data_IF_464520943723
#
_entry.id   IF_464520943723
#
_cell.length_a   1.000
_cell.length_b   1.000
_cell.length_c   1.000
_cell.angle_alpha   90.00
_cell.angle_beta   90.00
_cell.angle_gamma   90.00
#
_symmetry.space_group_name_H-M   'P 1'
#
loop_
_entity.id
_entity.type
_entity.pdbx_description
1 polymer ?
#
# COMPACT_ATOMS: atom_id res chain seq x y z
N UNK A 1 5.60 -24.92 11.09
CA UNK A 1 5.24 -24.15 12.94
C UNK A 1 3.80 -23.11 12.14
N UNK A 2 2.70 -23.59 12.77
CA UNK A 2 1.56 -22.49 12.46
C UNK A 2 1.97 -21.26 13.17
N UNK A 3 1.03 -20.26 12.52
CA UNK A 3 0.74 -18.86 13.11
C UNK A 3 0.00 -18.84 14.53
N UNK A 4 -0.58 -19.80 14.79
CA UNK A 4 -1.07 -20.33 15.92
C UNK A 4 -0.37 -20.39 16.95
N UNK A 5 0.68 -21.64 16.83
CA UNK A 5 1.85 -22.02 17.69
C UNK A 5 2.80 -20.60 17.81
N UNK A 6 3.20 -20.05 16.86
CA UNK A 6 3.65 -18.33 17.14
C UNK A 6 3.26 -17.88 18.08
N UNK A 7 1.63 -17.25 18.12
CA UNK A 7 1.46 -16.59 18.71
C UNK A 7 1.46 -17.49 20.34
N UNK A 8 0.58 -18.36 20.20
CA UNK A 8 0.56 -19.14 21.63
C UNK A 8 2.47 -18.93 22.52
N UNK A 9 3.01 -19.09 21.37
CA UNK A 9 4.57 -19.19 21.99
C UNK A 9 4.87 -17.64 22.66
N UNK A 10 4.48 -16.55 22.03
CA UNK A 10 4.75 -15.40 22.01
C UNK A 10 4.15 -14.88 23.38
N UNK A 11 2.64 -15.24 23.61
CA UNK A 11 1.36 -15.01 24.53
C UNK A 11 2.37 -15.73 25.93
N UNK A 12 2.78 -17.27 25.60
CA UNK A 12 3.28 -17.77 27.14
C UNK A 12 4.54 -16.81 27.16
N UNK A 13 5.34 -16.20 26.40
CA UNK A 13 6.72 -15.91 26.65
C UNK A 13 7.07 -14.61 27.16
N UNK A 14 5.47 -13.84 26.99
CA UNK A 14 5.67 -12.32 27.41
C UNK A 14 4.16 -11.84 28.16
N UNK A 15 3.19 -12.76 28.33
CA UNK A 15 2.56 -12.57 29.07
C UNK A 15 1.60 -13.42 30.22
N UNK A 16 2.90 -14.43 30.53
CA UNK A 16 2.73 -15.68 31.48
C UNK A 16 2.80 -15.12 32.91
N UNK A 17 2.92 -13.68 32.96
CA UNK A 17 2.27 -13.01 34.33
C UNK A 17 0.61 -12.35 34.59
N UNK A 18 -0.41 -13.10 33.90
CA UNK A 18 -1.30 -12.83 34.07
C UNK A 18 -2.22 -13.80 33.96
N UNK A 19 -1.98 -14.38 34.87
CA UNK A 19 -2.75 -16.16 35.57
C UNK A 19 -4.30 -15.88 35.73
N UNK A 20 -4.66 -14.51 35.56
CA UNK A 20 -6.08 -14.43 35.98
C UNK A 20 -7.01 -13.46 34.78
N UNK A 21 -6.41 -13.40 34.04
CA UNK A 21 -7.47 -13.01 32.72
C UNK A 21 -8.52 -14.24 32.15
N UNK A 22 -9.53 -13.87 32.80
CA UNK A 22 -10.81 -14.50 32.07
C UNK A 22 -10.67 -14.21 30.76
N UNK A 23 -10.96 -15.65 29.84
CA UNK A 23 -10.84 -14.93 28.43
C UNK A 23 -11.58 -13.64 28.29
N UNK A 24 -11.38 -12.57 27.66
CA UNK A 24 -12.76 -12.30 27.18
C UNK A 24 -13.88 -12.59 26.37
N UNK A 25 -15.13 -12.95 26.94
CA UNK A 25 -16.47 -13.26 25.95
C UNK A 25 -15.83 -12.57 24.92
N UNK A 26 -15.87 -13.80 23.78
CA UNK A 26 -16.17 -13.24 22.39
C UNK A 26 -17.66 -12.57 22.21
N UNK A 27 -17.82 -11.09 22.32
CA UNK A 27 -18.92 -11.05 22.33
C UNK A 27 -18.79 -10.64 20.74
N UNK A 28 -20.05 -11.50 19.66
CA UNK A 28 -20.04 -11.31 18.23
C UNK A 28 -20.81 -10.16 18.06
N UNK A 29 -19.85 -9.13 17.46
CA UNK A 29 -20.25 -8.16 17.08
C UNK A 29 -21.35 -8.12 15.68
N UNK A 30 -22.48 -8.21 15.90
CA UNK A 30 -23.31 -7.98 14.46
C UNK A 30 -23.11 -6.97 14.26
N UNK A 31 -22.50 -6.73 13.60
CA UNK A 31 -22.54 -5.35 11.84
C UNK A 31 -23.99 -5.38 11.55
N UNK A 32 -24.28 -4.30 11.48
CA UNK A 32 -25.68 -3.89 10.93
C UNK A 32 -25.89 -3.76 9.25
N UNK A 33 -24.23 -4.19 8.63
CA UNK A 33 -24.13 -4.04 7.02
C UNK A 33 -23.51 -5.45 6.88
N UNK A 34 -23.50 -5.79 5.66
CA UNK A 34 -22.98 -7.03 5.19
C UNK A 34 -21.68 -5.88 4.36
N UNK A 35 -20.31 -6.81 5.58
CA UNK A 35 -18.99 -5.59 5.14
C UNK A 35 -18.48 -5.92 3.34
N UNK A 36 -19.37 -6.99 2.87
CA UNK A 36 -18.40 -7.72 1.68
C UNK A 36 -19.74 -6.51 0.51
N UNK A 37 -20.86 -5.76 0.97
CA UNK A 37 -21.32 -5.38 0.29
C UNK A 37 -21.27 -3.53 0.41
N UNK A 38 -20.32 -3.00 0.49
CA UNK A 38 -19.76 -1.20 1.24
C UNK A 38 -20.91 -0.56 0.17
N UNK A 39 -20.92 0.17 0.70
CA UNK A 39 -22.23 1.31 0.01
C UNK A 39 -21.19 2.37 -0.84
N UNK A 40 -21.63 2.75 -1.82
CA UNK A 40 -20.98 4.22 -2.77
C UNK A 40 -19.92 3.66 -3.57
N UNK A 41 -19.15 4.51 -4.27
CA UNK A 41 -17.96 4.65 -4.77
C UNK A 41 -17.15 2.82 -4.44
N UNK A 42 -17.15 2.60 -3.24
CA UNK A 42 -16.16 1.42 -2.84
C UNK A 42 -16.91 -0.10 -3.12
N UNK A 43 -18.07 0.48 -3.07
CA UNK A 43 -18.88 -0.76 -3.48
C UNK A 43 -19.22 -1.14 -5.07
N UNK A 44 -19.39 -0.09 -6.11
CA UNK A 44 -18.91 0.06 -7.39
C UNK A 44 -17.67 -0.32 -7.88
N UNK A 45 -16.64 -0.01 -7.04
CA UNK A 45 -15.31 -0.48 -7.21
C UNK A 45 -15.40 -2.05 -6.82
N UNK A 46 -15.78 -2.23 -5.94
CA UNK A 46 -15.81 -3.65 -5.27
C UNK A 46 -16.67 -4.48 -6.85
N UNK A 47 -17.56 -3.98 -7.09
CA UNK A 47 -18.26 -5.12 -7.61
C UNK A 47 -17.36 -4.97 -9.66
N UNK A 48 -16.69 -3.94 -9.94
CA UNK A 48 -15.88 -3.62 -11.05
C UNK A 48 -14.75 -4.57 -10.60
N UNK A 49 -13.86 -4.76 -9.55
CA UNK A 49 -13.03 -5.60 -9.26
C UNK A 49 -13.89 -7.33 -9.47
N UNK A 50 -14.29 -7.10 -8.55
CA UNK A 50 -15.13 -8.66 -8.28
C UNK A 50 -15.96 -9.55 -10.09
N UNK A 51 -15.97 -8.25 -11.03
CA UNK A 51 -16.00 -8.48 -12.73
C UNK A 51 -15.57 -8.67 -13.42
N UNK A 52 -14.24 -8.19 -12.73
CA UNK A 52 -12.88 -8.93 -14.02
C UNK A 52 -12.34 -10.13 -13.30
N UNK A 53 -12.94 -10.93 -12.40
CA UNK A 53 -12.65 -12.22 -11.89
C UNK A 53 -13.25 -13.33 -12.55
N UNK A 54 -12.52 -14.15 -13.22
CA UNK A 54 -13.77 -15.47 -13.76
C UNK A 54 -14.30 -16.25 -12.64
N UNK A 55 -13.28 -15.96 -11.29
CA UNK A 55 -14.33 -16.72 -10.31
C UNK A 55 -14.21 -15.78 -9.08
N UNK A 56 -15.57 -15.60 -9.27
CA UNK A 56 -15.62 -14.55 -7.38
C UNK A 56 -14.82 -14.82 -6.36
N UNK A 57 -14.09 -13.58 -6.26
CA UNK A 57 -13.07 -12.84 -4.81
C UNK A 57 -13.09 -12.39 -3.89
N UNK A 58 -14.56 -12.11 -3.48
CA UNK A 58 -15.19 -10.83 -2.80
C UNK A 58 -14.64 -10.18 -2.05
N UNK A 59 -14.08 -11.05 -1.10
CA UNK A 59 -12.88 -10.70 0.16
C UNK A 59 -12.06 -9.74 -0.85
N UNK A 60 -11.39 -10.23 -1.90
CA UNK A 60 -9.97 -9.30 -2.11
C UNK A 60 -10.73 -8.24 -2.67
N UNK A 61 -11.82 -8.64 -3.81
CA UNK A 61 -12.10 -7.06 -4.53
C UNK A 61 -12.39 -5.94 -3.65
N UNK A 62 -13.38 -6.27 -2.39
CA UNK A 62 -13.82 -5.98 -1.29
C UNK A 62 -12.20 -4.69 -0.74
N UNK A 63 -11.57 -5.48 0.00
CA UNK A 63 -10.30 -4.87 0.40
C UNK A 63 -8.97 -4.04 -0.58
N UNK A 64 -9.50 -4.71 -1.92
CA UNK A 64 -8.91 -3.68 -3.04
C UNK A 64 -9.57 -2.50 -3.04
N UNK A 65 -10.34 -2.90 -3.13
CA UNK A 65 -11.19 -1.52 -3.59
C UNK A 65 -10.92 -0.63 -2.22
N UNK A 66 -11.51 -0.80 -1.21
CA UNK A 66 -10.95 0.22 -0.05
C UNK A 66 -9.56 0.70 -0.07
N UNK A 67 -8.64 -0.03 -0.72
CA UNK A 67 -7.16 0.59 -0.63
C UNK A 67 -7.08 1.22 -1.59
N UNK A 68 -7.59 1.06 -2.87
CA UNK A 68 -7.30 1.46 -3.65
C UNK A 68 -8.37 2.93 -4.12
N UNK A 69 -9.38 2.98 -3.23
CA UNK A 69 -10.52 4.52 -3.34
C UNK A 69 -9.93 5.14 -2.03
N UNK A 70 -8.99 4.47 -1.12
CA UNK A 70 -8.45 5.35 0.04
C UNK A 70 -7.53 6.28 -0.20
N UNK A 71 -6.89 5.43 -1.42
CA UNK A 71 -5.54 6.12 -2.31
C UNK A 71 -5.34 7.01 -3.12
N UNK A 72 -6.35 6.86 -3.96
CA UNK A 72 -6.71 7.83 -5.14
C UNK A 72 -7.14 9.00 -4.37
N UNK A 73 -7.95 9.29 -3.65
CA UNK A 73 -8.57 9.90 -2.75
C UNK A 73 -7.79 10.48 -2.00
N UNK A 74 -6.73 10.07 -1.29
CA UNK A 74 -6.29 10.26 -0.15
C UNK A 74 -4.70 11.46 0.08
N UNK A 75 -4.74 12.32 -1.13
CA UNK A 75 -3.87 13.29 -1.39
C UNK A 75 -4.96 15.05 -0.85
N UNK A 76 -6.14 13.97 -1.47
CA UNK A 76 -7.49 15.52 -1.27
C UNK A 76 -8.17 15.33 -0.47
N UNK A 77 -8.52 13.90 0.28
CA UNK A 77 -9.21 14.20 1.13
C UNK A 77 -8.71 13.55 2.62
N UNK A 78 -9.21 14.42 3.12
CA UNK A 78 -8.88 14.03 4.72
C UNK A 78 -10.27 14.60 5.98
N UNK A 79 -10.22 13.68 7.30
CA UNK A 79 -11.03 13.57 7.85
C UNK A 79 -10.75 14.85 8.79
N UNK A 80 -12.08 15.72 8.69
CA UNK A 80 -11.85 17.11 9.38
C UNK A 80 -11.64 16.30 11.46
N UNK A 81 -10.95 17.23 11.68
CA UNK A 81 -10.81 17.11 13.45
C UNK A 81 -9.79 16.01 13.86
N UNK A 82 -9.66 14.75 13.24
CA UNK A 82 -8.93 13.98 13.61
C UNK A 82 -7.39 13.70 13.02
N UNK A 83 -7.31 14.43 11.99
CA UNK A 83 -6.34 14.36 11.16
C UNK A 83 -6.23 12.69 10.97
N UNK A 84 -6.67 12.20 10.23
CA UNK A 84 -6.71 10.47 9.99
C UNK A 84 -6.52 10.66 8.52
N UNK A 85 -6.07 10.03 7.71
CA UNK A 85 -5.14 9.94 6.66
C UNK A 85 -6.34 8.46 5.90
N UNK A 86 -6.55 8.00 4.82
CA UNK A 86 -6.88 6.87 4.18
C UNK A 86 -5.83 6.07 3.83
N UNK A 87 -4.57 5.91 4.31
CA UNK A 87 -3.52 5.63 4.15
C UNK A 87 -3.40 3.82 4.53
N UNK A 88 -3.60 2.86 3.63
CA UNK A 88 -4.17 1.50 4.15
C UNK A 88 -2.48 0.37 3.63
N UNK A 89 -2.77 -0.34 4.76
CA UNK A 89 -1.93 -1.21 4.31
C UNK A 89 -2.64 -2.68 3.96
N UNK A 90 -2.71 -3.35 2.98
CA UNK A 90 -3.28 -4.41 3.55
C UNK A 90 -2.56 -6.04 2.28
N UNK A 91 -3.08 -7.06 3.40
CA UNK A 91 -1.84 -7.95 3.06
C UNK A 91 -3.58 -9.23 2.31
N UNK A 92 -2.97 -9.81 1.30
CA UNK A 92 -4.30 -10.82 0.55
C UNK A 92 -3.79 -11.48 0.36
N UNK A 93 -4.45 -13.26 1.27
CA UNK A 93 -3.62 -14.42 1.06
C UNK A 93 -4.72 -14.96 0.52
N UNK A 94 -4.61 -15.94 -0.39
CA UNK A 94 -5.37 -16.47 -1.13
C UNK A 94 -4.71 -17.40 -1.88
N UNK A 95 -5.14 -19.06 -1.85
CA UNK A 95 -4.90 -20.26 -2.41
C UNK A 95 -3.72 -19.75 -4.06
N UNK A 96 -2.70 -20.90 -4.37
CA UNK A 96 -2.55 -20.84 -6.30
C UNK A 96 -3.41 -20.82 -6.79
N UNK A 97 -3.58 -20.06 -7.62
CA UNK A 97 -4.26 -20.47 -9.32
C UNK A 97 -6.02 -20.20 -9.01
N UNK A 98 -5.65 -19.40 -7.65
CA UNK A 98 -7.32 -18.72 -7.15
C UNK A 98 -7.88 -17.70 -8.09
N UNK A 99 -7.02 -16.84 -9.40
CA UNK A 99 -7.44 -16.00 -9.55
C UNK A 99 -6.96 -14.35 -9.17
N UNK A 100 -6.11 -14.34 -7.93
CA UNK A 100 -5.52 -12.98 -7.46
C UNK A 100 -5.05 -12.32 -8.30
N UNK A 101 -4.86 -12.72 -9.61
CA UNK A 101 -4.04 -11.97 -10.74
C UNK A 101 -5.15 -10.94 -11.20
N UNK A 102 -6.15 -11.31 -11.92
CA UNK A 102 -7.27 -10.38 -11.92
C UNK A 102 -7.81 -9.51 -11.36
N UNK A 103 -7.65 -9.25 -9.69
CA UNK A 103 -7.46 -8.42 -8.59
C UNK A 103 -6.60 -7.20 -8.90
N UNK A 104 -5.37 -8.02 -8.61
CA UNK A 104 -3.93 -7.26 -8.70
C UNK A 104 -3.92 -6.22 -9.66
N UNK A 105 -4.53 -6.65 -10.78
CA UNK A 105 -4.60 -6.05 -12.50
C UNK A 105 -5.61 -5.28 -12.55
N UNK A 106 -6.78 -5.51 -12.06
CA UNK A 106 -7.58 -4.63 -11.82
C UNK A 106 -7.41 -2.99 -10.65
N UNK A 107 -6.81 -3.38 -10.14
CA UNK A 107 -5.83 -2.22 -9.02
C UNK A 107 -5.36 -1.36 -9.58
N UNK A 108 -4.16 -1.84 -10.89
CA UNK A 108 -3.52 -1.26 -11.49
C UNK A 108 -4.33 -0.39 -12.34
N UNK A 109 -5.39 -0.82 -12.87
CA UNK A 109 -6.31 -0.26 -13.72
C UNK A 109 -7.25 0.78 -13.70
N UNK A 110 -7.81 0.45 -12.00
CA UNK A 110 -8.22 1.83 -11.26
C UNK A 110 -7.25 3.16 -11.20
N UNK A 111 -5.77 2.81 -10.84
CA UNK A 111 -5.25 4.07 -10.62
C UNK A 111 -4.93 4.48 -11.94
N UNK A 112 -4.20 3.61 -13.30
CA UNK A 112 -4.39 4.43 -14.48
C UNK A 112 -5.50 4.81 -14.59
N UNK A 113 -6.63 4.16 -14.93
CA UNK A 113 -7.96 5.50 -15.09
C UNK A 113 -8.39 6.58 -14.34
N UNK A 114 -7.80 6.61 -13.10
CA UNK A 114 -7.73 7.48 -11.85
C UNK A 114 -6.33 8.89 -12.51
N UNK A 115 -6.21 8.41 -12.93
CA UNK A 115 -4.58 8.89 -13.89
C UNK A 115 -3.55 9.52 -12.60
N UNK A 116 -3.64 8.30 -11.80
CA UNK A 116 -2.66 8.33 -10.81
C UNK A 116 -1.18 7.42 -11.16
N UNK A 117 -1.25 7.05 -12.29
CA UNK A 117 -0.05 5.80 -12.97
C UNK A 117 1.16 5.87 -12.24
N UNK A 118 1.75 7.20 -12.28
CA UNK A 118 3.38 7.31 -12.08
C UNK A 118 3.51 7.06 -10.49
N UNK A 119 2.43 7.12 -9.41
CA UNK A 119 2.89 7.12 -8.44
C UNK A 119 2.67 5.69 -7.97
N UNK A 120 2.45 4.35 -9.08
CA UNK A 120 2.34 2.73 -8.90
C UNK A 120 3.52 2.23 -8.76
N UNK A 121 3.86 1.36 -7.53
CA UNK A 121 5.18 0.83 -7.94
C UNK A 121 4.70 -0.87 -7.47
N UNK A 122 5.25 -1.53 -8.29
CA UNK A 122 5.01 -2.87 -8.47
C UNK A 122 5.82 -3.48 -7.54
N UNK A 123 7.31 -2.72 -6.88
CA UNK A 123 8.27 -3.64 -5.99
C UNK A 123 8.74 -2.63 -4.83
N UNK A 124 9.29 -2.74 -3.95
CA UNK A 124 9.86 -1.77 -2.93
C UNK A 124 11.30 -2.24 -3.13
N UNK A 125 12.55 -1.47 -3.60
CA UNK A 125 13.98 -2.35 -3.32
C UNK A 125 14.66 -1.37 -2.90
N UNK A 126 14.29 -0.19 -1.92
CA UNK A 126 15.23 0.01 -1.09
C UNK A 126 14.53 1.14 -0.29
N UNK A 127 15.20 1.96 1.03
CA UNK A 127 14.50 3.02 1.81
C UNK A 127 14.53 4.12 1.02
N UNK A 128 15.71 4.52 0.32
CA UNK A 128 15.82 5.85 -0.35
C UNK A 128 15.20 6.18 -1.90
N UNK A 129 14.04 4.22 -2.12
CA UNK A 129 13.11 4.87 -3.43
C UNK A 129 12.33 4.88 -2.35
N UNK A 130 11.40 4.95 -1.29
CA UNK A 130 10.17 4.94 -0.96
C UNK A 130 10.52 6.62 -1.02
N UNK A 131 11.57 6.88 -0.27
CA UNK A 131 11.46 8.41 0.08
C UNK A 131 11.30 9.53 -1.62
N UNK A 132 12.05 9.14 -2.92
CA UNK A 132 12.33 9.73 -3.43
C UNK A 132 10.79 9.82 -4.59
N UNK A 133 10.11 8.44 -4.35
CA UNK A 133 8.88 8.54 -4.91
C UNK A 133 7.76 9.58 -4.26
N UNK A 134 7.82 9.86 -2.42
CA UNK A 134 7.26 10.45 -1.96
C UNK A 134 7.30 12.09 -1.90
N UNK A 135 8.50 12.38 -2.42
CA UNK A 135 9.57 13.65 -2.66
C UNK A 135 8.59 13.87 -4.62
N UNK A 136 8.57 12.87 -5.19
CA UNK A 136 8.38 13.10 -6.70
C UNK A 136 6.71 13.10 -6.74
N UNK A 137 6.03 12.34 -6.15
CA UNK A 137 4.46 12.22 -5.88
C UNK A 137 4.03 12.79 -4.77
N UNK A 138 4.02 12.78 -3.90
CA UNK A 138 3.53 13.17 -1.96
C UNK A 138 3.00 11.68 -1.95
N UNK A 139 2.61 11.19 -3.09
CA UNK A 139 2.20 9.40 -2.45
C UNK A 139 3.04 8.25 -3.41
N UNK A 140 3.00 7.42 -2.89
CA UNK A 140 3.20 6.13 -3.13
C UNK A 140 2.35 5.32 -3.17
N UNK A 141 1.87 4.16 -3.99
CA UNK A 141 1.37 2.92 -3.93
C UNK A 141 1.84 1.96 -4.33
N UNK A 142 1.98 0.81 -3.23
CA UNK A 142 2.68 0.05 -3.86
C UNK A 142 1.83 -1.29 -3.94
N UNK A 143 1.62 -1.90 -5.45
CA UNK A 143 1.15 -3.00 -5.61
C UNK A 143 1.57 -4.39 -5.88
N UNK A 144 1.98 -4.75 -5.12
CA UNK A 144 2.97 -5.60 -4.69
C UNK A 144 2.54 -7.22 -4.92
N UNK A 145 3.01 -8.13 -6.11
CA UNK A 145 2.64 -9.02 -6.19
C UNK A 145 3.84 -10.15 -5.48
N UNK A 146 3.53 -11.27 -4.77
CA UNK A 146 4.34 -12.12 -4.31
C UNK A 146 5.01 -11.66 -2.90
N UNK A 147 3.85 -11.22 -2.23
CA UNK A 147 4.28 -10.46 -1.05
C UNK A 147 5.07 -11.22 0.16
N UNK A 148 5.03 -12.37 0.12
CA UNK A 148 5.81 -13.62 0.97
C UNK A 148 7.40 -12.98 0.58
N UNK A 149 7.16 -13.75 -0.80
CA UNK A 149 9.00 -13.16 -0.85
C UNK A 149 9.30 -11.63 -0.33
N UNK A 150 8.89 -10.91 -0.73
CA UNK A 150 9.39 -9.68 -0.29
C UNK A 150 9.37 -9.55 1.09
N UNK A 151 8.64 -10.08 1.72
CA UNK A 151 8.32 -10.23 3.65
C UNK A 151 9.90 -11.28 3.77
N UNK A 152 9.87 -12.28 2.92
CA UNK A 152 11.47 -13.16 3.40
C UNK A 152 12.77 -12.70 2.82
N UNK A 153 12.57 -11.56 1.94
CA UNK A 153 14.26 -11.10 1.68
C UNK A 153 14.01 -9.67 2.95
N UNK A 154 13.19 -9.26 3.18
CA UNK A 154 13.65 -8.62 4.73
C UNK A 154 13.70 -9.16 5.83
N UNK A 155 13.21 -10.35 6.06
CA UNK A 155 13.98 -10.92 7.12
C UNK A 155 15.72 -11.59 6.56
N UNK A 156 16.06 -12.18 5.80
CA UNK A 156 17.25 -11.71 4.99
C UNK A 156 17.87 -11.24 5.10
N UNK A 157 17.96 -10.15 4.93
CA UNK A 157 18.36 -8.79 4.90
C UNK A 157 18.88 -8.42 6.71
N UNK A 158 18.34 -8.67 7.80
CA UNK A 158 18.42 -8.68 9.02
C UNK A 158 19.81 -9.68 9.82
N UNK A 159 19.70 -11.12 9.20
CA UNK A 159 20.17 -12.21 9.71
C UNK A 159 21.73 -12.49 9.28
N UNK A 160 21.94 -12.22 8.55
CA UNK A 160 23.39 -12.65 7.33
C UNK A 160 24.02 -11.40 6.86
N UNK A 161 23.91 -10.53 7.49
CA UNK A 161 24.42 -9.12 6.53
C UNK A 161 24.07 -9.22 5.31
N UNK A 162 22.85 -9.39 4.66
CA UNK A 162 22.69 -9.22 3.47
C UNK A 162 22.24 -7.64 3.11
N UNK A 163 21.90 -7.53 1.92
CA UNK A 163 21.73 -6.67 1.51
C UNK A 163 21.27 -5.55 2.24
N UNK A 164 22.38 -4.70 2.70
CA UNK A 164 21.92 -3.70 3.69
C UNK A 164 20.77 -2.03 3.22
N UNK A 165 20.50 -1.81 2.17
CA UNK A 165 19.56 -1.50 1.57
C UNK A 165 18.15 -1.76 1.81
N UNK A 166 18.13 -2.66 2.37
CA UNK A 166 16.54 -3.65 3.21
C UNK A 166 16.12 -3.15 4.15
N UNK A 167 17.36 -2.96 4.97
CA UNK A 167 17.52 -3.09 6.37
C UNK A 167 16.14 -1.64 6.81
N UNK A 168 16.23 -0.57 6.25
CA UNK A 168 15.72 0.79 6.59
C UNK A 168 14.35 0.64 6.23
N UNK A 169 13.83 -0.37 5.22
CA UNK A 169 12.45 -0.22 4.48
C UNK A 169 11.28 -0.59 5.46
N UNK A 170 11.38 -1.29 6.34
CA UNK A 170 9.98 -1.76 7.10
C UNK A 170 10.27 -0.33 8.27
N UNK A 171 10.88 0.10 8.43
CA UNK A 171 11.27 1.45 9.33
C UNK A 171 10.89 2.48 8.79
N UNK A 172 11.07 2.58 7.56
CA UNK A 172 10.47 3.73 6.25
C UNK A 172 8.98 3.23 5.92
N UNK A 173 8.23 2.00 6.01
CA UNK A 173 6.84 1.97 5.55
C UNK A 173 6.19 2.66 6.85
N UNK A 174 6.66 2.27 8.16
CA UNK A 174 5.63 2.31 9.35
C UNK A 174 6.21 3.93 9.56
N UNK A 175 7.35 4.65 9.70
CA UNK A 175 7.24 6.02 9.54
C UNK A 175 6.44 7.03 8.74
N UNK A 176 6.96 6.75 7.11
CA UNK A 176 5.74 7.18 6.11
C UNK A 176 4.40 6.90 6.53
N UNK A 177 3.69 5.67 7.04
CA UNK A 177 2.22 5.42 7.23
C UNK A 177 1.60 6.39 8.76
N UNK A 178 2.67 6.39 9.63
CA UNK A 178 2.39 7.31 10.52
C UNK A 178 2.33 8.52 10.45
N UNK A 179 3.29 8.87 9.77
CA UNK A 179 3.51 10.55 9.18
C UNK A 179 2.32 11.24 8.51
N UNK A 180 1.66 10.07 7.77
CA UNK A 180 0.32 10.98 6.75
C UNK A 180 -0.35 12.07 6.78
N UNK A 181 -0.42 12.18 8.39
CA UNK A 181 -0.84 13.53 8.25
C UNK A 181 -0.14 14.26 9.53
N UNK A 182 1.63 14.75 9.11
CA UNK A 182 2.12 15.15 10.08
C UNK A 182 3.23 15.33 9.17
N UNK A 183 5.07 15.37 9.62
CA UNK A 183 5.89 15.99 8.95
C UNK A 183 6.79 14.37 9.56
N UNK A 184 7.15 14.00 8.05
CA UNK A 184 8.48 13.03 8.13
C UNK A 184 9.56 13.42 8.21
N UNK A 185 10.50 13.76 9.19
CA UNK A 185 12.06 13.70 9.35
C UNK A 185 12.65 12.65 8.64
N UNK A 186 13.78 13.19 7.81
CA UNK A 186 14.47 12.14 6.93
C UNK A 186 15.95 12.19 7.87
N UNK A 187 17.28 11.80 7.71
CA UNK A 187 18.50 11.72 8.13
C UNK A 187 19.19 12.31 7.43
N UNK A 188 20.06 12.61 8.07
CA UNK A 188 21.08 13.82 7.28
C UNK A 188 21.33 13.30 5.92
N UNK A 189 22.09 11.64 6.13
CA UNK A 189 22.45 11.21 4.61
C UNK A 189 21.87 11.28 3.80
N UNK A 190 20.46 10.33 3.90
CA UNK A 190 19.41 10.49 3.31
C UNK A 190 18.92 12.06 2.90
N UNK A 191 19.01 13.40 3.44
CA UNK A 191 18.46 14.23 2.88
C UNK A 191 20.00 15.09 1.94
N UNK A 192 21.33 14.42 2.14
CA UNK A 192 22.35 14.89 1.11
C UNK A 192 22.25 13.64 -0.22
N UNK A 193 22.20 12.47 -0.51
CA UNK A 193 21.74 11.53 -1.17
C UNK A 193 20.51 12.32 -1.95
N UNK A 194 19.67 12.92 -1.40
CA UNK A 194 17.94 12.69 -1.95
C UNK A 194 18.44 14.42 -2.71
N UNK A 195 19.38 15.10 -1.93
CA UNK A 195 19.81 16.75 -2.66
C UNK A 195 20.37 16.13 -4.28
N UNK A 196 21.29 15.19 -3.68
CA UNK A 196 22.10 15.25 -4.92
C UNK A 196 21.41 14.46 -6.30
N UNK A 197 20.28 13.90 -6.15
CA UNK A 197 19.65 13.17 -6.73
C UNK A 197 18.77 13.94 -7.48
N UNK A 198 18.34 14.77 -7.18
CA UNK A 198 17.25 16.06 -7.38
C UNK A 198 17.95 17.15 -8.17
N UNK A 199 19.10 17.51 -7.87
CA UNK A 199 19.85 18.27 -8.51
C UNK A 199 20.21 18.06 -9.58
N UNK A 200 20.97 16.44 -9.60
CA UNK A 200 21.06 15.60 -11.23
C UNK A 200 20.16 16.00 -12.26
N UNK A 201 18.77 15.54 -11.43
CA UNK A 201 17.33 15.68 -12.52
C UNK A 201 16.98 17.04 -12.92
N UNK A 202 17.29 17.64 -12.09
CA UNK A 202 17.35 19.12 -12.34
C UNK A 202 18.30 19.60 -13.84
N UNK A 203 19.27 19.29 -13.45
CA UNK A 203 20.02 19.52 -14.29
C UNK A 203 19.87 18.94 -16.03
N UNK A 204 19.32 17.79 -16.05
CA UNK A 204 18.90 16.95 -16.78
C UNK A 204 17.67 17.93 -17.59
N UNK A 205 16.87 18.23 -16.89
CA UNK A 205 16.03 18.90 -16.89
C UNK A 205 16.09 20.01 -17.56
N UNK A 206 16.95 21.15 -17.45
CA UNK A 206 17.58 22.52 -18.11
C UNK A 206 17.92 22.03 -19.67
N UNK A 207 18.41 21.24 -19.76
CA UNK A 207 19.42 21.31 -20.82
C UNK A 207 18.40 20.57 -21.83
N UNK A 208 16.82 19.94 -21.33
CA UNK A 208 16.12 19.57 -22.36
C UNK A 208 14.97 20.91 -22.39
N UNK A 209 14.92 21.67 -21.61
CA UNK A 209 14.37 23.03 -22.09
C UNK A 209 15.30 23.95 -22.31
N UNK A 210 16.50 24.14 -22.31
CA UNK A 210 17.35 24.36 -23.84
C UNK A 210 16.39 24.42 -25.09
N UNK A 211 16.86 22.83 -25.69
CA UNK A 211 16.16 22.21 -26.73
C UNK A 211 15.00 22.73 -27.27
N UNK A 212 14.08 23.02 -26.61
CA UNK A 212 12.65 23.93 -27.12
C UNK A 212 11.32 22.87 -26.30
N UNK A 213 11.53 22.23 -25.17
CA UNK A 213 10.54 21.34 -24.42
C UNK A 213 9.75 22.47 -23.68
N UNK A 214 8.55 22.23 -23.44
CA UNK A 214 7.18 22.42 -22.83
C UNK A 214 7.16 23.00 -21.42
N UNK A 215 5.79 23.34 -21.03
CA UNK A 215 5.46 24.03 -20.11
C UNK A 215 5.73 22.55 -18.44
N UNK A 216 5.49 21.55 -19.20
CA UNK A 216 5.68 20.45 -18.01
C UNK A 216 6.58 19.98 -17.64
N UNK A 217 8.31 20.48 -18.66
CA UNK A 217 9.22 20.14 -17.49
C UNK A 217 9.36 21.62 -16.54
N UNK A 218 9.05 22.74 -17.11
CA UNK A 218 9.17 23.70 -15.90
C UNK A 218 8.39 23.53 -14.84
N UNK A 219 6.97 22.66 -14.71
CA UNK A 219 6.41 22.90 -13.61
C UNK A 219 7.45 21.73 -12.35
N UNK A 220 8.28 20.26 -13.44
CA UNK A 220 8.83 19.66 -12.84
C UNK A 220 10.05 20.30 -12.28
N UNK A 221 10.67 21.16 -12.95
CA UNK A 221 11.98 21.75 -12.33
C UNK A 221 11.48 22.81 -11.00
N UNK A 222 10.25 23.31 -10.92
CA UNK A 222 9.73 24.07 -10.02
C UNK A 222 9.29 23.49 -8.66
N UNK A 223 9.11 22.06 -9.22
CA UNK A 223 8.33 20.91 -8.00
C UNK A 223 9.83 19.98 -7.22
N UNK A 224 10.61 20.19 -8.08
CA UNK A 224 12.25 20.05 -7.15
C UNK A 224 12.80 21.32 -6.55
N UNK A 225 12.61 22.22 -6.97
CA UNK A 225 13.36 23.19 -6.79
C UNK A 225 12.36 23.47 -5.26
N UNK A 226 11.43 23.53 -4.81
CA UNK A 226 10.49 23.63 -3.66
C UNK A 226 10.51 22.35 -3.20
N UNK A 227 10.88 21.38 -3.76
CA UNK A 227 11.55 20.09 -2.82
C UNK A 227 12.84 20.45 -2.00
N UNK A 228 13.61 20.87 -2.55
CA UNK A 228 15.06 20.96 -2.25
C UNK A 228 15.03 22.03 -1.11
N UNK A 229 14.34 23.05 -1.63
CA UNK A 229 14.26 24.18 -0.20
C UNK A 229 13.07 23.82 1.34
N UNK A 230 12.89 22.71 0.77
CA UNK A 230 11.73 21.73 1.78
C UNK A 230 12.47 20.62 2.56
N UNK A 231 13.59 20.06 1.94
CA UNK A 231 13.68 18.85 2.58
C UNK A 231 14.38 18.51 3.85
N UNK A 232 14.70 19.87 4.45
CA UNK A 232 15.19 19.96 5.72
C UNK A 232 14.03 20.23 6.85
N UNK A 233 13.34 20.39 6.29
CA UNK A 233 12.07 20.23 7.11
C UNK A 233 11.30 18.86 6.89
N UNK A 234 11.88 18.15 6.49
CA UNK A 234 11.56 16.85 6.29
C UNK A 234 9.67 16.53 4.99
N UNK A 235 9.61 15.72 4.89
CA UNK A 235 7.99 15.72 3.68
C UNK A 235 6.83 16.12 4.87
N UNK A 236 6.53 16.50 4.19
CA UNK A 236 4.82 17.08 5.09
C UNK A 236 4.12 15.78 4.10
N UNK A 237 3.43 15.82 5.25
CA UNK A 237 2.09 14.97 4.99
C UNK A 237 2.33 13.71 3.68
N UNK A 238 3.19 13.06 4.16
CA UNK A 238 3.52 11.74 3.21
C UNK A 238 2.57 10.49 3.08
N UNK A 239 1.70 10.30 1.83
CA UNK A 239 0.77 9.39 2.12
C UNK A 239 1.53 8.35 1.07
N UNK A 240 1.53 6.90 1.54
CA UNK A 240 1.79 5.35 1.45
C UNK A 240 0.85 5.18 1.97
N UNK A 241 0.26 3.94 0.84
CA UNK A 241 -0.73 3.01 0.75
C UNK A 241 -0.24 1.64 -0.01
N UNK A 242 -0.53 0.09 0.83
CA UNK A 242 0.45 -0.74 0.24
C UNK A 242 -0.77 -1.64 0.21
N UNK A 243 -0.76 -2.94 -1.02
CA UNK A 243 -1.57 -3.68 -1.17
C UNK A 243 -0.38 -4.74 -1.66
N UNK A 244 -0.94 -6.42 -1.06
CA UNK A 244 0.62 -7.33 -1.21
C UNK A 244 -0.39 -8.20 -1.41
N UNK A 245 -0.45 -9.23 -1.86
CA UNK A 245 -0.76 -10.59 -2.66
C UNK A 245 0.31 -11.82 -2.16
N UNK A 246 -0.11 -13.25 -1.37
CA UNK A 246 0.50 -14.23 -1.22
C UNK A 246 -0.39 -15.28 -1.36
N UNK A 247 0.41 -16.74 -1.11
CA UNK A 247 -0.20 -17.23 -0.97
C UNK A 247 0.08 -17.53 0.67
N UNK A 248 -0.95 -18.64 1.06
CA UNK A 248 -1.16 -18.77 3.00
C UNK A 248 0.64 -19.60 2.93
N UNK A 249 0.77 -20.65 2.46
CA UNK A 249 1.68 -21.28 2.84
C UNK A 249 2.99 -20.07 2.72
N UNK A 250 3.34 -19.64 1.52
CA UNK A 250 4.35 -18.39 1.10
C UNK A 250 4.51 -17.40 2.36
N UNK A 251 3.46 -16.57 2.62
CA UNK A 251 2.82 -16.00 4.10
C UNK A 251 3.20 -16.45 5.91
N UNK A 252 2.71 -17.58 5.29
CA UNK A 252 3.10 -17.88 6.88
C UNK A 252 4.52 -18.51 6.91
N UNK A 253 5.10 -18.68 6.11
CA UNK A 253 6.70 -19.22 6.48
C UNK A 253 7.59 -17.89 6.40
N UNK A 254 6.91 -16.28 6.17
CA UNK A 254 7.70 -15.51 5.93
C UNK A 254 7.47 -14.52 6.64
N UNK A 255 6.47 -14.17 7.66
CA UNK A 255 6.42 -13.21 8.50
C UNK A 255 7.06 -14.00 10.00
N UNK A 256 7.51 -12.89 10.69
CA UNK A 256 8.81 -13.11 11.36
C UNK A 256 7.93 -12.29 12.39
N UNK A 257 8.50 -12.70 13.85
CA UNK A 257 8.53 -12.13 15.11
C UNK A 257 8.59 -10.59 14.95
N UNK A 258 10.08 -10.61 14.46
CA UNK A 258 10.10 -8.85 14.71
C UNK A 258 9.26 -8.39 14.04
N UNK A 259 8.50 -8.40 12.87
CA UNK A 259 7.58 -7.84 11.76
C UNK A 259 6.48 -7.83 12.74
N UNK A 260 6.12 -8.55 13.29
CA UNK A 260 4.88 -8.55 14.12
C UNK A 260 5.30 -7.39 15.49
N UNK A 261 6.08 -8.14 16.33
CA UNK A 261 6.59 -6.85 17.41
C UNK A 261 7.10 -5.63 16.92
N UNK A 262 8.00 -4.86 15.55
CA UNK A 262 7.69 -4.18 15.14
C UNK A 262 6.27 -3.21 15.15
N UNK A 263 5.50 -3.59 14.73
CA UNK A 263 4.06 -3.12 14.70
C UNK A 263 4.07 -2.71 13.02
N UNK A 264 4.46 -3.57 12.39
CA UNK A 264 4.57 -3.26 10.55
C UNK A 264 3.27 -4.39 10.58
N UNK A 265 3.09 -5.16 10.92
CA UNK A 265 2.05 -6.09 10.52
C UNK A 265 0.45 -5.97 11.34
N UNK A 266 0.94 -5.07 12.64
CA UNK A 266 -0.46 -4.90 13.40
C UNK A 266 -0.52 -3.97 12.60
N UNK A 267 -0.31 -2.77 11.82
CA UNK A 267 -0.30 -1.63 10.98
C UNK A 267 -1.74 -2.16 9.52
N UNK A 268 -1.66 -3.44 9.11
CA UNK A 268 -1.71 -3.82 8.46
C UNK A 268 -3.12 -4.56 8.13
N UNK A 269 -4.62 -4.68 7.47
CA UNK A 269 -5.40 -5.41 7.35
C UNK A 269 -4.85 -6.71 6.61
N UNK A 270 -5.25 -8.10 7.06
CA UNK A 270 -4.94 -9.41 6.52
C UNK A 270 -6.35 -9.85 6.52
N UNK A 271 -6.09 -9.95 5.06
CA UNK A 271 -7.49 -10.51 4.49
C UNK A 271 -6.98 -12.13 3.66
N UNK A 272 -7.23 -12.86 5.00
CA UNK A 272 -7.41 -14.67 3.75
C UNK A 272 -8.79 -14.99 3.02
N UNK A 273 -8.77 -14.92 2.02
CA UNK A 273 -9.95 -15.61 0.85
C UNK A 273 -9.52 -17.00 1.11
N UNK A 274 -10.99 -17.35 1.42
CA UNK A 274 -11.04 -19.06 1.84
C UNK A 274 -11.24 -19.53 0.57
N UNK A 275 -10.16 -20.54 0.71
CA UNK A 275 -10.21 -21.94 -0.06
C UNK A 275 -11.00 -22.57 -0.89
N UNK A 276 -12.18 -21.60 -1.52
CA UNK A 276 -13.29 -22.24 -1.95
C UNK A 276 -13.54 -22.28 -3.52
N UNK A 277 -14.06 -23.04 -3.99
CA UNK A 277 -14.05 -23.56 -5.46
C UNK A 277 -15.40 -22.78 -6.18
N UNK A 278 -15.12 -21.33 -5.57
CA UNK A 278 -16.88 -20.58 -6.58
C UNK A 278 -16.87 -21.09 -7.96
N UNK A 279 -18.37 -21.18 -8.14
CA UNK A 279 -18.10 -21.49 -9.66
C UNK A 279 -18.27 -20.36 -10.33
N UNK A 280 -17.43 -21.04 -11.84
CA UNK A 280 -16.98 -20.11 -12.65
C UNK A 280 -17.80 -19.44 -13.40
N UNK A 281 -17.96 -18.07 -13.48
CA UNK A 281 -18.74 -17.04 -14.63
C UNK A 281 -18.93 -18.10 -16.07
N UNK A 282 -20.06 -18.30 -16.28
CA UNK A 282 -20.01 -18.63 -17.66
C UNK A 282 -20.24 -17.50 -18.74
N UNK A 283 -19.52 -17.77 -19.88
CA UNK A 283 -19.22 -17.18 -21.01
C UNK A 283 -18.31 -15.71 -20.40
N UNK A 284 -18.24 -15.86 -19.20
CA UNK A 284 -16.67 -14.84 -18.58
C UNK A 284 -15.93 -14.01 -20.07
N UNK A 285 -16.34 -12.59 -20.18
CA UNK A 285 -15.04 -12.00 -20.66
C UNK A 285 -14.81 -10.34 -20.17
N UNK A 286 -13.72 -10.27 -20.09
CA UNK A 286 -13.35 -9.19 -18.98
C UNK A 286 -14.28 -8.00 -20.01
N UNK A 287 -14.67 -6.80 -19.05
CA UNK A 287 -15.42 -6.27 -19.63
C UNK A 287 -14.67 -4.66 -19.31
N UNK A 288 -14.66 -3.88 -20.01
CA UNK A 288 -14.25 -2.23 -20.26
C UNK A 288 -14.44 -1.41 -18.96
N UNK A 289 -13.79 -0.49 -17.70
CA UNK A 289 -14.35 -0.08 -16.52
C UNK A 289 -15.10 1.33 -17.51
N UNK A 290 -16.60 0.84 -16.64
CA UNK A 290 -17.67 2.09 -17.03
C UNK A 290 -17.22 3.15 -16.69
N UNK A 291 -17.68 4.05 -17.89
CA UNK A 291 -17.08 5.66 -18.03
C UNK A 291 -17.50 6.46 -16.98
N UNK A 292 -18.83 6.15 -16.22
CA UNK A 292 -18.87 7.33 -15.18
C UNK A 292 -18.35 6.94 -13.87
N UNK A 293 -17.78 5.12 -13.58
CA UNK A 293 -16.38 5.11 -12.45
C UNK A 293 -15.56 5.52 -13.26
N UNK A 294 -15.10 5.58 -14.44
CA UNK A 294 -13.57 6.43 -14.11
C UNK A 294 -13.86 8.22 -14.41
N UNK A 295 -14.88 8.72 -14.43
CA UNK A 295 -15.35 9.87 -14.10
C UNK A 295 -15.44 10.05 -12.77
N UNK A 296 -16.03 9.35 -12.11
CA UNK A 296 -15.34 9.39 -10.84
C UNK A 296 -14.86 9.62 -9.87
N UNK A 297 -13.96 8.66 -10.04
CA UNK A 297 -12.33 8.07 -9.71
C UNK A 297 -11.54 9.23 -10.13
N UNK A 298 -11.84 10.38 -11.29
CA UNK A 298 -11.14 11.12 -11.54
C UNK A 298 -11.66 12.21 -11.10
N UNK A 299 -12.95 12.40 -10.49
CA UNK A 299 -13.32 13.29 -9.61
C UNK A 299 -12.91 13.53 -8.56
N UNK A 300 -12.43 12.06 -8.16
CA UNK A 300 -12.29 12.22 -6.38
C UNK A 300 -10.80 12.51 -6.24
N UNK A 301 -9.85 12.51 -6.85
CA UNK A 301 -8.74 13.09 -7.33
C UNK A 301 -8.26 14.42 -7.06
N UNK A 302 -9.71 14.79 -7.64
CA UNK A 302 -9.78 16.68 -8.29
C UNK A 302 -10.16 17.57 -7.73
N UNK A 303 -11.29 16.88 -6.35
CA UNK A 303 -11.98 17.41 -5.15
C UNK A 303 -11.68 17.51 -4.12
N UNK A 304 -10.62 18.18 -3.54
CA UNK A 304 -10.01 18.05 -2.21
C UNK A 304 -9.77 20.00 -1.81
#
# INVERSE_FOLDING_TARGET
MNIENKLDEIHKRYFSYAEDVTEPEKKTVEFKHDLLKPPGLVGEVTDYINSQCRYPRLNLAVISALVSVGNIGGLTHRLEGNKLSSNLFAFCVAGSATGKEAVLQSVNDLHIEAGVSAAIHGAIKSEQEIIRNLIRHQAAFYNIDELGLFLRKLNMSHKSGGASYLQGVIGMLMAAYSKASGNLLLSGDVKEEVKTDLAREYAMLNKRLEDGESAQIQARMDAITESLNNIDKGLPNPFLSMIGFSTPSTFNESVSFEQITSGFIGRSIIINEPDTNPKRKRGFASEDMPDDLKARLSLLRCTG
#
